data_IF_355000206964
#
_entry.id   IF_355000206964
#
_cell.length_a   1.000
_cell.length_b   1.000
_cell.length_c   1.000
_cell.angle_alpha   90.00
_cell.angle_beta   90.00
_cell.angle_gamma   90.00
#
_symmetry.space_group_name_H-M   'P 1'
#
loop_
_entity.id
_entity.type
_entity.pdbx_description
1 polymer ?
#
# COMPACT_ATOMS: atom_id res chain seq x y z
N UNK A 1 -12.79 -2.30 9.26
CA UNK A 1 -11.74 -1.23 8.98
C UNK A 1 -11.89 -0.02 9.42
N UNK A 2 -10.88 0.62 9.54
CA UNK A 2 -11.24 1.95 10.36
C UNK A 2 -9.89 2.91 9.57
N UNK A 3 -10.31 3.80 9.55
CA UNK A 3 -9.54 4.93 9.09
C UNK A 3 -7.82 5.00 9.30
N UNK A 4 -7.09 4.85 9.00
CA UNK A 4 -5.28 4.72 9.04
C UNK A 4 -5.20 6.31 9.50
N UNK A 5 -4.44 6.32 11.14
CA UNK A 5 -3.97 7.81 11.34
C UNK A 5 -2.62 7.57 11.42
N UNK A 6 -2.14 6.76 11.14
CA UNK A 6 -0.25 6.56 11.16
C UNK A 6 0.06 7.79 9.72
N UNK A 7 1.26 8.40 10.32
CA UNK A 7 2.54 9.24 9.91
C UNK A 7 2.80 8.97 8.66
N UNK A 8 2.96 7.74 7.66
CA UNK A 8 2.95 6.90 6.37
C UNK A 8 1.46 7.41 5.52
N UNK A 9 0.69 8.45 5.89
CA UNK A 9 -0.64 8.98 5.10
C UNK A 9 0.43 10.33 4.31
N UNK A 10 1.71 10.96 5.02
CA UNK A 10 2.09 11.92 4.80
C UNK A 10 2.98 11.46 3.65
N UNK A 11 3.85 10.81 3.97
CA UNK A 11 5.21 10.21 3.22
C UNK A 11 5.20 10.67 1.63
N UNK A 12 6.69 11.42 1.19
CA UNK A 12 6.73 12.42 -0.03
C UNK A 12 6.56 10.75 -1.11
N UNK A 13 7.28 10.14 -0.61
CA UNK A 13 7.52 8.45 -1.47
C UNK A 13 5.94 8.52 -2.20
N UNK A 14 5.18 8.36 -1.23
CA UNK A 14 3.53 7.91 -2.14
C UNK A 14 3.16 8.96 -3.37
N UNK A 15 3.97 9.94 -3.80
CA UNK A 15 3.48 11.02 -3.75
C UNK A 15 3.98 11.01 -6.00
N UNK A 16 4.37 9.91 -6.11
CA UNK A 16 4.70 9.30 -7.26
C UNK A 16 3.98 8.31 -7.61
N UNK A 17 3.41 8.06 -6.70
CA UNK A 17 2.19 6.60 -6.69
C UNK A 17 1.17 7.11 -7.74
N UNK A 18 1.05 5.90 -9.18
CA UNK A 18 -0.63 6.79 -9.76
C UNK A 18 -1.69 6.58 -8.91
N UNK A 19 -2.39 7.51 -9.43
CA UNK A 19 -4.02 7.67 -8.75
C UNK A 19 -4.80 6.36 -9.11
N UNK A 20 -6.10 6.08 -8.34
CA UNK A 20 -6.12 4.53 -8.58
C UNK A 20 -7.15 5.12 -9.61
N UNK A 21 -6.92 4.32 -10.25
CA UNK A 21 -7.92 4.76 -11.93
C UNK A 21 -9.21 4.04 -11.39
N UNK A 22 -9.36 2.95 -11.14
CA UNK A 22 -10.21 2.02 -10.72
C UNK A 22 -11.13 1.59 -9.75
N UNK A 23 -12.51 1.44 -9.26
CA UNK A 23 -13.23 1.41 -8.27
C UNK A 23 -13.30 -0.34 -8.59
N UNK A 24 -12.95 -1.00 -9.26
CA UNK A 24 -13.11 -2.63 -9.63
C UNK A 24 -12.75 -3.64 -8.41
N UNK A 25 -12.06 -2.69 -7.90
CA UNK A 25 -11.44 -3.69 -6.62
C UNK A 25 -11.66 -2.83 -4.71
N UNK A 26 -12.19 -1.63 -4.83
CA UNK A 26 -12.60 -1.45 -3.11
C UNK A 26 -10.88 -0.59 -3.05
N UNK A 27 -10.29 -0.66 -3.78
CA UNK A 27 -8.86 0.19 -3.33
C UNK A 27 -8.49 1.47 -3.18
N UNK A 28 -9.58 1.96 -3.84
CA UNK A 28 -9.62 3.67 -3.91
C UNK A 28 -9.40 4.01 -2.84
N UNK A 29 -9.79 3.30 -1.44
CA UNK A 29 -9.75 4.34 -0.40
C UNK A 29 -8.42 3.41 0.87
N UNK A 30 -7.83 2.51 0.29
CA UNK A 30 -7.06 1.96 0.85
C UNK A 30 -5.62 2.71 1.08
N UNK A 31 -5.37 2.39 2.25
CA UNK A 31 -4.38 3.25 2.69
C UNK A 31 -3.24 2.94 1.73
N UNK A 32 -2.54 3.48 0.90
CA UNK A 32 -1.23 2.90 0.33
C UNK A 32 -0.37 3.15 1.14
N UNK A 33 0.19 3.55 2.14
CA UNK A 33 1.41 3.47 3.05
C UNK A 33 1.28 1.82 4.05
N UNK A 34 0.04 1.84 4.06
CA UNK A 34 0.30 0.52 4.87
C UNK A 34 -0.20 -0.67 3.87
N UNK A 35 -0.46 -0.20 2.72
CA UNK A 35 -0.14 -1.58 1.54
C UNK A 35 1.26 -1.47 1.44
N UNK A 36 1.83 -0.63 1.21
CA UNK A 36 3.20 -0.60 1.25
C UNK A 36 4.24 -1.30 2.14
N UNK A 37 3.69 -1.21 3.44
CA UNK A 37 4.63 -1.73 4.47
C UNK A 37 3.90 -3.38 4.46
N UNK A 38 2.76 -3.79 4.76
CA UNK A 38 2.05 -4.84 4.14
C UNK A 38 3.28 -5.64 3.28
N UNK A 39 3.41 -5.24 1.97
CA UNK A 39 4.18 -5.32 1.08
C UNK A 39 5.33 -5.94 1.28
N UNK A 40 5.92 -4.47 2.30
CA UNK A 40 7.70 -5.33 2.44
C UNK A 40 7.69 -6.72 3.76
N UNK A 41 6.84 -6.68 4.64
CA UNK A 41 6.73 -7.43 5.57
C UNK A 41 6.58 -8.82 4.51
N UNK A 42 5.69 -8.75 3.51
CA UNK A 42 5.37 -10.57 2.99
C UNK A 42 6.85 -10.92 1.80
N UNK A 43 7.63 -9.46 1.84
CA UNK A 43 8.82 -10.10 0.54
C UNK A 43 10.24 -9.85 1.91
N UNK A 44 9.94 -9.21 2.78
CA UNK A 44 11.07 -9.98 3.73
C UNK A 44 10.49 -11.21 4.21
N UNK A 45 9.55 -11.90 4.06
CA UNK A 45 9.05 -12.95 4.94
C UNK A 45 9.16 -14.56 3.97
N UNK A 46 9.60 -14.19 2.75
CA UNK A 46 9.28 -14.62 1.74
C UNK A 46 7.77 -15.45 1.34
N UNK A 47 7.11 -14.51 2.10
CA UNK A 47 5.32 -15.30 1.69
C UNK A 47 4.86 -14.64 0.15
N UNK A 48 3.63 -15.48 -0.28
CA UNK A 48 3.55 -15.40 -1.65
C UNK A 48 2.81 -13.75 -1.82
N UNK A 49 2.74 -13.31 -2.92
CA UNK A 49 2.18 -11.73 -2.83
C UNK A 49 0.54 -12.18 -2.89
N UNK A 50 -0.39 -11.01 -1.85
CA UNK A 50 -1.85 -10.71 -1.90
C UNK A 50 -2.03 -10.46 -3.04
N UNK A 51 -3.81 -11.17 -3.63
CA UNK A 51 -4.32 -9.84 -4.40
C UNK A 51 -5.41 -9.56 -4.31
N UNK A 52 -5.30 -9.80 -2.70
CA UNK A 52 -6.34 -8.73 -2.07
C UNK A 52 -5.66 -7.87 -0.79
N UNK A 53 -6.37 -6.33 -1.01
CA UNK A 53 -5.52 -5.50 0.05
C UNK A 53 -6.90 -5.20 1.12
N UNK A 54 -8.60 -5.86 1.11
CA UNK A 54 -9.33 -5.12 1.69
C UNK A 54 -9.08 -5.29 3.31
N UNK A 55 -8.23 -6.10 3.94
CA UNK A 55 -8.48 -5.99 5.33
C UNK A 55 -7.19 -5.05 5.56
N UNK A 56 -6.74 -4.49 4.55
CA UNK A 56 -5.94 -2.98 5.04
C UNK A 56 -6.84 -1.80 5.33
N UNK A 57 -6.58 -0.92 6.42
CA UNK A 57 -6.92 0.38 6.53
C UNK A 57 -7.26 1.33 5.63
N UNK A 58 -8.63 1.89 5.78
CA UNK A 58 -8.43 2.85 4.88
C UNK A 58 -7.87 4.74 5.20
N UNK A 59 -7.64 4.87 3.77
CA UNK A 59 -6.96 6.47 4.12
C UNK A 59 -7.67 7.79 3.20
N UNK A 60 -7.91 8.43 4.10
CA UNK A 60 -8.48 9.54 3.28
C UNK A 60 -7.76 10.70 3.48
N UNK A 61 -6.88 10.51 4.04
CA UNK A 61 -6.17 12.12 3.77
C UNK A 61 -4.47 12.01 3.72
N UNK A 62 -3.67 12.86 3.46
CA UNK A 62 -2.03 13.18 3.35
C UNK A 62 -2.03 12.66 1.47
N UNK A 63 -0.87 12.69 1.20
CA UNK A 63 -0.26 12.20 0.11
C UNK A 63 -0.42 11.01 -0.53
N UNK A 64 -0.95 10.39 0.50
CA UNK A 64 -1.96 8.41 -0.03
C UNK A 64 -2.85 8.29 -0.87
N UNK A 65 -3.69 9.95 -0.48
CA UNK A 65 -4.89 9.89 -0.82
C UNK A 65 -5.24 10.00 -2.31
N UNK A 66 -6.21 8.78 -2.57
CA UNK A 66 -6.50 8.16 -4.29
C UNK A 66 -5.40 7.37 -4.76
N UNK A 67 -4.21 7.55 -4.17
CA UNK A 67 -3.24 6.45 -4.06
C UNK A 67 -3.59 5.13 -4.95
N UNK A 68 -2.96 4.00 -5.76
CA UNK A 68 -3.21 2.64 -5.86
C UNK A 68 -2.58 2.20 -4.69
N UNK A 69 -3.36 1.72 -3.84
CA UNK A 69 -2.87 0.68 -3.33
C UNK A 69 -2.13 -0.70 -3.42
N UNK A 70 -2.99 -1.28 -4.28
CA UNK A 70 -2.09 -2.84 -5.13
C UNK A 70 -0.66 -2.29 -5.61
N UNK A 71 -0.41 -0.74 -6.19
CA UNK A 71 1.07 -0.66 -6.73
C UNK A 71 1.77 -0.28 -5.25
N UNK A 72 1.50 0.33 -4.54
CA UNK A 72 2.18 0.49 -3.02
C UNK A 72 2.30 -0.76 -3.05
N UNK A 73 1.92 -1.97 -2.63
CA UNK A 73 1.72 -3.29 -2.20
C UNK A 73 3.14 -3.59 -2.84
N UNK A 74 3.13 -3.74 -4.30
CA UNK A 74 3.87 -4.53 -5.29
C UNK A 74 5.61 -3.63 -4.79
N UNK A 75 5.37 -2.40 -4.74
CA UNK A 75 6.78 -2.00 -4.76
C UNK A 75 7.49 -1.98 -2.99
N UNK A 76 6.67 -2.35 -2.41
CA UNK A 76 6.87 -2.45 -0.53
C UNK A 76 7.64 -4.10 -0.63
N UNK A 77 6.46 -4.99 -1.53
CA UNK A 77 7.33 -6.34 -1.70
C UNK A 77 8.15 -6.51 -2.55
N UNK A 78 8.58 -6.08 -3.54
CA UNK A 78 10.11 -6.23 -4.29
C UNK A 78 10.67 -5.53 -3.57
N UNK A 79 10.81 -4.58 -3.08
CA UNK A 79 11.78 -4.29 -2.10
C UNK A 79 12.54 -5.02 -0.72
N UNK A 80 11.22 -5.89 -0.31
CA UNK A 80 11.46 -6.56 0.81
C UNK A 80 11.75 -7.96 0.22
N UNK A 81 12.00 -8.43 -1.23
CA UNK A 81 12.70 -9.43 -1.55
C UNK A 81 13.89 -9.35 -2.15
N UNK A 82 13.80 -7.93 -2.26
CA UNK A 82 15.92 -7.55 -2.19
C UNK A 82 16.37 -7.42 -1.35
N UNK A 83 15.61 -6.96 -0.04
CA UNK A 83 17.05 -7.15 1.29
C UNK A 83 16.44 -8.59 1.67
N UNK A 84 16.03 -9.43 0.97
CA UNK A 84 15.79 -11.12 1.56
C UNK A 84 16.78 -11.77 0.80
N UNK A 85 17.19 -11.07 -0.28
CA UNK A 85 18.51 -12.13 -1.33
C UNK A 85 19.69 -11.62 -0.90
#
# INVERSE_FOLDING_TARGET
MGLCQKEHRYLPDFSNLSDSQDNQNGDRHICAGCAYAAGLEDGLSGCAKKSDLSYLPYSQAGTVRHKDAMEAYKMGYAEGKKRNS
#
